data_IF_969385248449
#
_entry.id   IF_969385248449
#
_cell.length_a   1.000
_cell.length_b   1.000
_cell.length_c   1.000
_cell.angle_alpha   90.00
_cell.angle_beta   90.00
_cell.angle_gamma   90.00
#
_symmetry.space_group_name_H-M   'P 1'
#
loop_
_entity.id
_entity.type
_entity.pdbx_description
1 polymer ?
#
# COMPACT_ATOMS: atom_id res chain seq x y z
N UNK A 1 -10.16 -71.85 -14.40
CA UNK A 1 -11.31 -71.65 -13.23
C UNK A 1 -9.80 -72.29 -12.17
N UNK A 2 -9.66 -71.56 -11.16
CA UNK A 2 -9.97 -69.50 -11.05
C UNK A 2 -8.12 -69.15 -10.24
N UNK A 3 -7.48 -68.30 -10.90
CA UNK A 3 -6.35 -67.61 -10.18
C UNK A 3 -6.62 -67.10 -9.49
N UNK A 4 -6.33 -67.44 -7.88
CA UNK A 4 -6.11 -66.61 -7.01
C UNK A 4 -4.91 -65.80 -6.80
N UNK A 5 -4.93 -64.01 -6.88
CA UNK A 5 -3.85 -63.81 -6.77
C UNK A 5 -3.39 -63.21 -4.94
N UNK A 6 -2.46 -63.29 -4.68
CA UNK A 6 -1.83 -63.13 -3.34
C UNK A 6 -2.11 -61.16 -2.98
N UNK A 7 -3.09 -61.09 -2.31
CA UNK A 7 -3.19 -59.37 -1.45
C UNK A 7 -1.18 -58.99 -1.43
N UNK A 8 -1.57 -58.05 -2.30
CA UNK A 8 0.00 -57.32 -1.52
C UNK A 8 -0.66 -56.19 -0.75
N UNK A 9 -0.08 -56.38 0.59
CA UNK A 9 -0.16 -55.68 1.46
C UNK A 9 0.79 -54.27 1.45
N UNK A 10 0.66 -53.46 0.66
CA UNK A 10 1.07 -51.94 0.46
C UNK A 10 1.31 -51.08 1.67
N UNK A 11 2.38 -51.48 2.82
CA UNK A 11 2.80 -50.68 3.95
C UNK A 11 2.97 -49.62 3.11
N UNK A 12 2.21 -48.62 3.20
CA UNK A 12 2.66 -46.95 2.82
C UNK A 12 3.27 -46.69 4.16
N UNK A 13 4.50 -47.04 3.79
CA UNK A 13 5.53 -45.76 5.27
C UNK A 13 5.52 -44.33 5.11
N UNK A 14 4.19 -43.85 5.51
CA UNK A 14 4.19 -42.20 5.32
C UNK A 14 5.56 -41.72 6.10
N UNK A 15 6.35 -41.46 5.40
CA UNK A 15 7.28 -41.15 5.75
C UNK A 15 7.06 -39.21 5.76
N UNK A 16 6.65 -38.54 7.01
CA UNK A 16 6.67 -37.93 7.44
C UNK A 16 8.21 -36.69 7.86
N UNK A 17 8.42 -36.75 6.41
CA UNK A 17 9.71 -35.38 6.00
C UNK A 17 9.57 -34.49 7.46
N UNK A 18 10.74 -33.93 8.26
CA UNK A 18 10.86 -33.66 9.26
C UNK A 18 10.27 -32.45 8.65
N UNK A 19 9.23 -31.83 8.67
CA UNK A 19 8.48 -30.42 8.62
C UNK A 19 9.78 -29.40 8.86
N UNK A 20 10.06 -28.17 8.16
CA UNK A 20 10.99 -27.49 8.31
C UNK A 20 10.49 -26.19 9.59
N UNK A 21 10.84 -26.98 10.67
CA UNK A 21 10.66 -26.32 12.25
C UNK A 21 11.91 -25.19 12.48
N UNK A 22 12.11 -23.94 11.64
CA UNK A 22 13.12 -23.48 12.00
C UNK A 22 13.75 -22.35 10.97
N UNK A 23 12.90 -22.04 10.16
CA UNK A 23 13.27 -20.87 9.14
C UNK A 23 13.12 -19.80 9.66
N UNK A 24 14.00 -19.24 10.29
CA UNK A 24 14.01 -17.48 10.91
C UNK A 24 14.67 -16.46 9.53
N UNK A 25 14.05 -15.37 8.78
CA UNK A 25 14.06 -14.79 8.42
C UNK A 25 14.15 -13.21 8.85
N UNK A 26 15.56 -12.19 8.90
CA UNK A 26 15.51 -11.09 8.81
C UNK A 26 15.39 -10.32 7.95
N UNK A 27 13.98 -9.53 7.70
CA UNK A 27 13.82 -8.88 6.58
C UNK A 27 14.74 -7.42 6.39
N UNK A 28 15.20 -7.07 5.69
CA UNK A 28 15.97 -6.03 5.23
C UNK A 28 15.43 -5.37 4.50
N UNK A 29 15.55 -3.71 4.64
CA UNK A 29 15.34 -3.25 3.16
C UNK A 29 16.05 -3.23 1.62
N UNK A 30 14.93 -3.23 0.66
CA UNK A 30 15.56 -3.30 -0.41
C UNK A 30 16.69 -2.89 -0.93
N UNK A 31 17.90 -3.90 -1.15
CA UNK A 31 19.26 -3.53 -1.22
C UNK A 31 19.26 -3.58 -2.95
N UNK A 32 18.74 -2.21 -3.45
CA UNK A 32 18.43 -1.83 -4.85
C UNK A 32 20.15 -1.62 -5.43
N UNK A 33 20.44 -2.26 -6.47
CA UNK A 33 21.70 -1.81 -6.98
C UNK A 33 21.93 -0.41 -7.85
N UNK A 34 22.87 0.06 -6.99
CA UNK A 34 22.86 1.57 -7.67
C UNK A 34 22.66 1.51 -9.12
N UNK A 35 21.79 2.39 -9.33
CA UNK A 35 21.66 3.05 -10.94
C UNK A 35 20.31 1.49 -11.56
N UNK A 36 20.10 0.59 -10.81
CA UNK A 36 19.08 0.45 -11.52
C UNK A 36 17.44 0.64 -11.02
N UNK A 37 16.46 0.72 -12.29
CA UNK A 37 15.54 1.39 -12.09
C UNK A 37 14.15 0.17 -11.60
N UNK A 38 13.85 0.78 -10.71
CA UNK A 38 12.44 -0.09 -9.89
C UNK A 38 11.37 0.78 -10.69
N UNK A 39 10.55 -0.06 -11.41
CA UNK A 39 8.97 0.68 -11.82
C UNK A 39 8.13 0.17 -10.81
N UNK A 40 7.43 0.96 -10.27
CA UNK A 40 6.40 0.86 -9.33
C UNK A 40 5.17 1.14 -10.37
N UNK A 41 4.31 0.40 -10.14
CA UNK A 41 2.46 0.58 -10.47
C UNK A 41 1.74 0.83 -9.53
N UNK A 42 1.15 1.05 -9.09
CA UNK A 42 -0.48 1.17 -7.82
C UNK A 42 -1.56 1.62 -9.13
N UNK A 43 -2.25 0.71 -8.07
CA UNK A 43 -4.00 0.93 -8.43
C UNK A 43 -4.79 1.24 -7.52
N UNK A 44 -5.33 2.01 -6.81
CA UNK A 44 -6.96 1.71 -6.07
C UNK A 44 -8.20 2.17 -7.12
N UNK A 45 -8.83 1.18 -6.35
CA UNK A 45 -10.03 1.17 -6.78
C UNK A 45 -11.58 1.20 -5.55
N UNK A 46 -11.91 2.39 -5.72
CA UNK A 46 -13.35 2.45 -4.53
C UNK A 46 -14.81 2.34 -5.02
N UNK A 47 -14.71 1.56 -6.43
CA UNK A 47 -16.06 1.95 -6.50
C UNK A 47 -17.49 1.09 -5.96
N UNK A 48 -18.57 2.01 -5.89
CA UNK A 48 -19.30 0.85 -5.23
C UNK A 48 -19.77 1.55 -3.80
N UNK A 49 -18.98 2.40 -3.52
CA UNK A 49 -19.28 3.09 -2.30
C UNK A 49 -20.86 3.64 -1.94
N UNK A 50 -21.40 3.70 -0.93
CA UNK A 50 -22.62 3.73 -0.65
C UNK A 50 -22.77 5.51 0.32
N UNK A 51 -23.58 6.24 -0.22
CA UNK A 51 -23.46 7.18 0.03
C UNK A 51 -25.09 7.83 1.15
N UNK A 52 -25.08 8.10 2.15
CA UNK A 52 -26.59 8.37 2.57
C UNK A 52 -26.26 9.38 3.31
N UNK A 53 -27.15 10.44 3.06
CA UNK A 53 -27.25 11.35 3.47
C UNK A 53 -28.32 11.63 4.58
N UNK A 54 -28.70 12.01 5.14
CA UNK A 54 -29.82 12.41 6.47
C UNK A 54 -29.94 13.72 6.79
N UNK A 55 -30.99 14.51 6.17
CA UNK A 55 -31.41 16.01 6.57
C UNK A 55 -32.84 15.78 6.54
N UNK A 56 -33.14 16.93 7.91
CA UNK A 56 -34.99 16.95 8.68
C UNK A 56 -35.07 15.66 8.56
N UNK A 57 -34.96 14.55 8.96
CA UNK A 57 -35.63 13.16 8.65
C UNK A 57 -35.74 12.54 7.28
N UNK A 58 -35.20 13.26 6.43
CA UNK A 58 -35.37 12.46 5.15
C UNK A 58 -34.33 11.68 4.55
N UNK A 59 -33.93 10.65 4.22
CA UNK A 59 -32.53 10.01 3.68
C UNK A 59 -32.81 10.23 2.01
N UNK A 60 -31.38 10.67 1.74
CA UNK A 60 -31.19 10.79 0.55
C UNK A 60 -29.99 9.53 0.21
N UNK A 61 -30.23 8.64 -0.73
CA UNK A 61 -29.31 7.60 -0.90
C UNK A 61 -28.58 8.19 -2.80
N UNK A 62 -26.92 8.13 -2.55
CA UNK A 62 -25.68 8.19 -3.62
C UNK A 62 -25.37 6.84 -3.79
N UNK A 63 -24.35 6.96 -5.01
CA UNK A 63 -22.93 6.33 -4.79
C UNK A 63 -21.78 7.37 -5.32
N UNK A 64 -20.84 6.71 -5.06
CA UNK A 64 -19.35 6.86 -5.25
C UNK A 64 -18.79 6.34 -5.81
N UNK A 65 -17.61 5.94 -7.37
CA UNK A 65 -16.64 5.92 -7.47
C UNK A 65 -15.54 6.59 -7.58
N UNK A 66 -14.06 5.91 -6.84
CA UNK A 66 -12.83 6.39 -7.02
C UNK A 66 -11.95 5.47 -7.83
N UNK A 67 -11.22 5.96 -8.59
CA UNK A 67 -10.25 5.63 -9.03
C UNK A 67 -8.89 6.05 -9.17
N UNK A 68 -7.82 5.37 -8.84
CA UNK A 68 -6.80 5.83 -8.88
C UNK A 68 -5.45 5.20 -9.62
N UNK A 69 -4.89 5.78 -10.57
CA UNK A 69 -3.78 4.94 -11.47
C UNK A 69 -2.50 5.71 -11.02
N UNK A 70 -1.11 4.98 -10.53
CA UNK A 70 -0.05 5.50 -10.73
C UNK A 70 0.92 4.86 -10.77
N UNK A 71 2.13 5.33 -11.66
CA UNK A 71 3.10 4.73 -12.27
C UNK A 71 4.55 5.92 -11.74
N UNK A 72 5.60 5.23 -11.34
CA UNK A 72 6.44 6.02 -11.35
C UNK A 72 7.97 5.10 -11.06
N UNK A 73 9.68 6.06 -11.46
CA UNK A 73 10.10 4.88 -11.68
C UNK A 73 11.06 5.65 -10.37
N UNK A 74 11.86 4.28 -9.70
CA UNK A 74 12.45 4.65 -8.29
C UNK A 74 14.39 4.66 -8.64
N UNK A 75 14.57 5.33 -8.29
CA UNK A 75 16.34 4.82 -8.69
C UNK A 75 17.59 5.65 -7.63
N UNK A 76 18.10 4.33 -7.27
CA UNK A 76 18.85 4.96 -6.35
C UNK A 76 20.37 5.23 -6.65
N UNK A 77 20.75 6.46 -6.81
CA UNK A 77 22.21 7.23 -7.58
C UNK A 77 23.44 7.34 -6.43
N UNK A 78 24.37 6.95 -6.42
CA UNK A 78 25.59 6.63 -5.66
C UNK A 78 24.82 5.04 -4.89
N UNK A 79 26.13 5.10 -3.50
CA UNK A 79 25.97 4.22 -2.59
C UNK A 79 26.19 4.62 -0.88
N UNK A 80 26.13 3.99 0.00
CA UNK A 80 26.51 4.94 1.43
C UNK A 80 25.71 5.96 2.23
N UNK A 81 26.32 7.09 2.49
CA UNK A 81 25.28 7.71 3.59
C UNK A 81 25.00 8.59 2.24
N UNK A 82 26.20 8.99 0.94
CA UNK A 82 25.67 10.01 0.09
C UNK A 82 24.61 9.48 -0.91
N UNK A 83 23.89 8.24 -0.54
CA UNK A 83 23.49 8.06 -1.76
C UNK A 83 22.02 8.95 -1.45
N UNK A 84 21.65 9.33 -2.97
CA UNK A 84 20.60 10.36 -3.38
C UNK A 84 19.22 8.90 -4.23
N UNK A 85 17.75 9.35 -3.79
CA UNK A 85 16.82 8.96 -4.24
C UNK A 85 16.45 9.66 -5.48
N UNK A 86 15.67 9.03 -6.92
CA UNK A 86 15.45 9.71 -7.82
C UNK A 86 14.13 8.81 -8.08
N UNK A 87 13.54 9.91 -8.01
CA UNK A 87 11.84 9.88 -8.50
C UNK A 87 11.47 10.21 -10.35
N UNK A 88 10.66 9.63 -10.79
CA UNK A 88 10.11 10.18 -11.88
C UNK A 88 8.51 9.79 -12.01
N UNK A 89 7.58 10.53 -12.01
CA UNK A 89 6.61 10.17 -11.80
C UNK A 89 5.90 10.05 -13.32
N UNK A 90 5.54 8.87 -13.73
CA UNK A 90 5.04 8.47 -15.18
C UNK A 90 3.71 8.58 -15.62
N UNK A 91 2.96 8.35 -14.47
CA UNK A 91 1.69 8.47 -13.73
C UNK A 91 0.96 8.65 -12.94
N UNK A 92 -0.18 9.50 -12.79
CA UNK A 92 -0.75 9.98 -11.19
C UNK A 92 -1.97 10.02 -11.98
N UNK A 93 -3.01 9.86 -12.01
CA UNK A 93 -4.68 9.45 -12.46
C UNK A 93 -5.47 9.67 -11.17
N UNK A 94 -6.31 10.63 -10.84
CA UNK A 94 -7.64 10.19 -10.27
C UNK A 94 -9.04 10.30 -10.88
N UNK A 95 -9.87 9.15 -11.35
CA UNK A 95 -11.16 9.29 -11.49
C UNK A 95 -12.16 9.02 -10.50
N UNK A 96 -12.74 10.21 -10.73
CA UNK A 96 -14.10 10.43 -9.29
C UNK A 96 -15.35 10.61 -9.93
N UNK A 97 -16.19 9.56 -9.73
CA UNK A 97 -17.68 9.88 -9.68
C UNK A 97 -18.43 9.72 -9.07
N UNK A 98 -19.51 10.67 -8.74
CA UNK A 98 -20.40 10.52 -7.05
C UNK A 98 -21.80 10.91 -8.05
N UNK A 99 -22.51 9.98 -7.68
CA UNK A 99 -24.38 10.22 -8.23
C UNK A 99 -24.78 10.47 -6.86
N UNK A 100 -25.59 11.47 -6.54
CA UNK A 100 -26.40 11.52 -4.92
C UNK A 100 -27.73 12.15 -5.64
N UNK A 101 -28.75 11.56 -5.53
CA UNK A 101 -30.23 11.56 -5.99
C UNK A 101 -30.30 11.52 -7.36
N UNK A 102 -31.03 12.97 -7.80
CA UNK A 102 -30.74 13.16 -9.53
C UNK A 102 -29.04 13.75 -9.97
N UNK A 103 -28.41 14.13 -9.21
CA UNK A 103 -27.14 14.64 -9.44
C UNK A 103 -25.92 13.72 -9.44
N UNK A 104 -25.54 14.02 -10.82
CA UNK A 104 -24.19 12.85 -11.16
C UNK A 104 -23.04 14.54 -11.65
N UNK A 105 -21.64 14.22 -10.68
CA UNK A 105 -20.96 15.00 -11.06
C UNK A 105 -19.58 14.02 -11.26
N UNK A 106 -18.76 14.02 -12.28
CA UNK A 106 -17.35 12.92 -12.74
C UNK A 106 -16.27 14.40 -13.10
N UNK A 107 -14.97 13.97 -12.39
CA UNK A 107 -13.83 14.61 -12.88
C UNK A 107 -12.67 13.75 -12.37
N UNK A 108 -11.76 14.18 -13.32
CA UNK A 108 -10.80 13.44 -13.62
C UNK A 108 -9.77 14.52 -13.39
N UNK A 109 -8.49 14.00 -12.36
CA UNK A 109 -7.89 14.70 -11.41
C UNK A 109 -6.11 14.68 -12.19
N UNK A 110 -5.63 15.13 -12.61
CA UNK A 110 -3.57 14.39 -13.04
C UNK A 110 -2.68 15.21 -11.74
N UNK A 111 -2.20 14.75 -11.11
CA UNK A 111 -0.70 15.13 -10.37
C UNK A 111 -0.20 16.03 -10.60
N UNK A 112 0.30 17.33 -10.81
CA UNK A 112 1.03 18.24 -10.67
C UNK A 112 2.55 18.09 -10.98
N UNK A 113 2.91 16.64 -10.13
CA UNK A 113 4.37 15.79 -10.16
C UNK A 113 4.42 15.19 -11.40
N UNK A 114 3.27 14.28 -12.50
CA UNK A 114 3.70 13.42 -13.47
C UNK A 114 5.14 14.96 -14.26
N UNK A 115 5.57 13.42 -15.19
CA UNK A 115 7.00 14.59 -15.73
C UNK A 115 8.22 14.72 -15.28
N UNK A 116 7.63 15.35 -13.70
CA UNK A 116 8.63 16.26 -13.12
C UNK A 116 9.66 15.07 -12.44
N UNK A 117 11.45 15.48 -12.01
CA UNK A 117 11.98 14.92 -11.69
C UNK A 117 12.21 15.06 -10.06
N UNK A 118 12.20 14.36 -9.30
CA UNK A 118 11.90 14.27 -7.49
C UNK A 118 13.50 13.48 -6.97
N UNK A 119 13.92 14.59 -6.39
CA UNK A 119 15.07 14.11 -6.04
C UNK A 119 14.86 14.20 -4.31
N UNK A 120 15.69 12.83 -3.09
CA UNK A 120 15.07 12.25 -2.34
C UNK A 120 16.91 12.34 -1.58
N UNK A 121 16.67 12.73 -0.45
CA UNK A 121 18.02 12.79 0.55
C UNK A 121 17.33 12.53 1.84
N UNK A 122 18.67 11.84 2.15
CA UNK A 122 17.88 11.34 4.39
C UNK A 122 18.31 12.47 4.97
N UNK A 123 17.51 13.26 5.97
CA UNK A 123 17.59 14.09 7.13
C UNK A 123 18.61 13.14 8.19
N UNK A 124 18.64 14.15 9.00
CA UNK A 124 19.43 13.18 9.92
C UNK A 124 18.91 11.87 10.95
N UNK A 125 17.69 11.83 11.10
CA UNK A 125 16.78 10.87 11.24
C UNK A 125 16.99 9.82 10.21
N UNK A 126 17.99 9.80 9.31
CA UNK A 126 17.94 8.74 8.04
C UNK A 126 16.29 8.46 7.35
N UNK A 127 15.42 9.47 7.42
CA UNK A 127 14.22 9.68 6.94
C UNK A 127 14.33 10.31 5.78
N UNK A 128 13.71 9.32 4.39
CA UNK A 128 13.73 10.07 3.02
C UNK A 128 13.10 11.38 3.16
N UNK A 129 13.62 12.92 2.56
CA UNK A 129 12.95 13.99 2.06
C UNK A 129 12.58 14.50 1.03
N UNK A 130 11.68 14.36 0.24
CA UNK A 130 11.65 14.72 -1.35
C UNK A 130 11.54 16.15 -1.68
N UNK A 131 12.56 16.30 -2.92
CA UNK A 131 12.44 17.58 -2.93
C UNK A 131 11.99 17.60 -5.00
N UNK A 132 11.61 18.62 -5.40
CA UNK A 132 11.86 18.79 -6.81
C UNK A 132 12.99 18.90 -7.66
N UNK A 133 13.80 18.95 -8.26
CA UNK A 133 15.09 19.20 -8.75
C UNK A 133 14.78 20.81 -9.51
N UNK A 134 15.44 21.81 -8.98
CA UNK A 134 15.88 23.09 -9.46
C UNK A 134 14.30 24.28 -9.23
N UNK A 135 13.66 23.55 -8.29
CA UNK A 135 12.30 24.74 -8.34
C UNK A 135 11.88 24.23 -6.85
N UNK A 136 10.96 25.33 -6.24
CA UNK A 136 9.89 25.16 -4.96
C UNK A 136 8.71 24.49 -5.96
N UNK A 137 8.41 23.42 -4.97
CA UNK A 137 6.93 22.70 -5.36
C UNK A 137 5.74 24.14 -4.87
N UNK A 138 4.68 23.77 -5.74
CA UNK A 138 3.31 24.29 -5.10
C UNK A 138 2.48 23.51 -3.88
N UNK A 139 1.64 24.20 -3.03
CA UNK A 139 0.87 23.83 -2.08
C UNK A 139 0.24 22.03 -2.19
N UNK A 140 -0.10 21.84 -4.06
CA UNK A 140 -0.58 20.57 -4.43
C UNK A 140 0.80 19.63 -4.22
N UNK A 141 1.45 20.12 -5.19
CA UNK A 141 2.74 19.37 -5.10
C UNK A 141 3.86 19.21 -3.86
N UNK A 142 3.89 19.85 -2.61
CA UNK A 142 4.11 19.42 -1.70
C UNK A 142 3.37 18.23 -0.68
N UNK A 143 2.15 18.48 -0.85
CA UNK A 143 1.23 17.25 0.06
C UNK A 143 1.24 16.07 -1.22
N UNK A 144 1.56 16.12 -2.47
CA UNK A 144 1.97 14.83 -3.36
C UNK A 144 3.49 14.24 -2.58
N UNK A 145 4.41 15.34 -2.63
CA UNK A 145 5.76 14.61 -2.07
C UNK A 145 5.41 14.34 -0.73
N UNK A 146 4.48 14.68 0.14
CA UNK A 146 4.60 14.29 1.58
C UNK A 146 3.96 12.65 1.50
N UNK A 147 2.69 12.39 0.40
CA UNK A 147 2.41 11.20 0.19
C UNK A 147 3.88 10.28 -0.32
N UNK A 148 4.24 10.76 -1.18
CA UNK A 148 5.59 10.03 -1.54
C UNK A 148 6.46 9.43 -0.41
N UNK A 149 6.75 10.38 0.31
CA UNK A 149 8.04 10.12 1.56
C UNK A 149 7.08 9.42 2.43
N UNK A 150 5.91 9.22 2.87
CA UNK A 150 5.01 8.65 3.97
C UNK A 150 5.70 6.99 3.05
N UNK A 151 5.15 6.59 1.64
CA UNK A 151 5.72 5.76 0.95
C UNK A 151 7.43 5.43 1.23
N UNK A 152 8.09 5.64 1.04
CA UNK A 152 9.73 5.87 1.52
C UNK A 152 10.01 4.77 2.67
N UNK A 153 8.86 6.02 3.86
CA UNK A 153 9.23 5.51 4.97
C UNK A 153 8.74 4.45 5.92
N UNK A 154 8.03 4.30 5.03
CA UNK A 154 7.22 2.91 5.48
C UNK A 154 7.76 1.83 6.20
N UNK A 155 7.62 1.47 7.55
CA UNK A 155 8.26 0.56 8.46
C UNK A 155 7.36 -1.36 8.07
N UNK A 156 7.51 -1.58 7.49
CA UNK A 156 6.93 -2.74 7.56
C UNK A 156 7.52 -4.22 7.85
N UNK A 157 9.11 -4.03 8.38
CA UNK A 157 9.31 -5.05 8.92
C UNK A 157 10.31 -4.83 10.17
N UNK A 158 10.56 -5.71 11.08
CA UNK A 158 11.37 -5.51 12.40
C UNK A 158 12.85 -5.56 12.39
N UNK A 159 13.58 -5.25 12.69
CA UNK A 159 15.09 -5.62 12.90
C UNK A 159 15.31 -6.64 13.67
N UNK A 160 14.26 -7.56 14.09
CA UNK A 160 14.74 -8.89 14.12
C UNK A 160 14.48 -9.56 13.31
N UNK A 161 15.28 -11.22 13.51
CA UNK A 161 14.87 -12.46 12.31
C UNK A 161 13.33 -12.84 13.10
N UNK A 162 12.59 -12.68 12.02
CA UNK A 162 11.00 -13.68 12.11
C UNK A 162 10.89 -15.15 11.76
N UNK A 163 9.92 -15.91 12.38
CA UNK A 163 9.80 -17.02 12.01
C UNK A 163 8.34 -17.32 11.31
N UNK A 164 8.65 -18.23 10.98
CA UNK A 164 7.13 -18.21 10.18
C UNK A 164 5.71 -18.67 11.35
N UNK A 165 4.67 -17.99 11.01
CA UNK A 165 3.70 -18.00 11.77
C UNK A 165 3.85 -17.09 12.92
N UNK A 166 4.94 -16.72 12.80
CA UNK A 166 5.20 -15.46 13.78
C UNK A 166 4.25 -14.04 13.18
N UNK A 167 3.88 -12.78 14.34
CA UNK A 167 3.07 -11.95 14.00
C UNK A 167 3.93 -10.75 14.46
N UNK A 168 3.74 -9.53 14.21
CA UNK A 168 4.29 -8.61 14.57
C UNK A 168 3.62 -6.76 14.15
N UNK A 169 3.93 -5.78 15.35
CA UNK A 169 2.85 -5.18 14.64
C UNK A 169 3.24 -4.04 13.94
N UNK A 170 2.68 -3.51 12.45
CA UNK A 170 3.67 -2.69 11.89
C UNK A 170 2.93 -1.06 11.68
N UNK A 171 3.85 -0.21 11.67
CA UNK A 171 3.18 0.60 11.43
C UNK A 171 2.87 1.40 9.88
N UNK A 172 1.93 1.50 9.53
CA UNK A 172 1.62 2.03 8.18
C UNK A 172 1.33 3.72 7.89
N UNK A 173 2.57 4.30 7.66
CA UNK A 173 2.59 5.15 8.10
C UNK A 173 1.91 6.31 6.87
N UNK A 174 1.76 5.49 5.57
CA UNK A 174 0.79 6.35 4.73
C UNK A 174 -0.71 6.13 4.70
N UNK A 175 -0.64 4.74 5.66
CA UNK A 175 -2.75 5.20 5.62
C UNK A 175 -3.26 6.26 7.20
N UNK A 176 -2.00 5.90 7.82
CA UNK A 176 -1.74 7.37 8.89
C UNK A 176 -1.73 8.80 8.40
N UNK A 177 -0.95 8.89 7.39
CA UNK A 177 -1.03 9.89 6.28
C UNK A 177 -2.65 10.59 5.81
N UNK A 178 -2.94 9.29 5.23
CA UNK A 178 -3.76 9.38 4.69
C UNK A 178 -5.19 10.16 5.50
N UNK A 179 -5.52 9.05 6.65
CA UNK A 179 -6.61 9.49 7.50
C UNK A 179 -6.00 10.40 8.58
N UNK A 180 -5.57 11.11 9.13
CA UNK A 180 -4.42 12.24 10.02
C UNK A 180 -5.36 13.67 8.77
N UNK A 181 -4.82 13.31 7.29
CA UNK A 181 -4.85 14.48 6.82
C UNK A 181 -6.25 15.22 6.97
N UNK A 182 -7.27 14.46 6.87
CA UNK A 182 -8.38 14.92 6.74
C UNK A 182 -9.36 14.40 8.16
N UNK A 183 -8.64 13.94 8.99
CA UNK A 183 -9.60 13.52 10.26
C UNK A 183 -8.63 13.59 11.56
N UNK A 184 -7.93 14.65 11.73
CA UNK A 184 -6.73 14.59 12.73
C UNK A 184 -6.35 13.37 13.23
N UNK A 185 -5.90 12.96 14.85
CA UNK A 185 -4.95 12.07 14.66
C UNK A 185 -5.80 10.66 14.94
N UNK A 186 -5.19 9.73 14.69
CA UNK A 186 -5.86 8.24 14.21
C UNK A 186 -5.30 7.52 15.24
N UNK A 187 -6.00 6.40 15.89
CA UNK A 187 -5.79 5.30 16.47
C UNK A 187 -5.28 3.75 15.54
N UNK A 188 -4.29 3.53 15.05
CA UNK A 188 -4.05 2.25 14.28
C UNK A 188 -4.03 1.00 14.88
N UNK A 189 -4.35 0.21 14.63
CA UNK A 189 -3.83 -0.93 14.99
C UNK A 189 -3.38 -1.95 13.87
N UNK A 190 -2.31 -1.87 13.58
CA UNK A 190 -1.96 -2.79 12.20
C UNK A 190 -1.07 -4.11 12.90
N UNK A 191 -1.37 -5.24 12.08
CA UNK A 191 -0.66 -6.52 12.14
C UNK A 191 0.08 -7.08 11.10
N UNK A 192 0.94 -7.90 10.97
CA UNK A 192 2.12 -8.51 9.92
C UNK A 192 2.31 -10.04 10.87
N UNK A 193 1.93 -11.27 9.28
CA UNK A 193 2.14 -12.25 9.90
C UNK A 193 2.79 -13.09 8.63
N UNK A 194 4.47 -13.53 9.46
CA UNK A 194 4.95 -14.30 8.26
C UNK A 194 4.34 -15.37 7.87
N UNK A 195 3.50 -15.83 7.26
CA UNK A 195 2.67 -16.93 6.44
C UNK A 195 3.29 -18.08 6.04
N UNK A 196 4.35 -17.91 5.05
CA UNK A 196 5.03 -18.81 4.01
C UNK A 196 5.79 -18.38 3.31
N UNK A 197 6.86 -19.68 2.40
CA UNK A 197 7.88 -19.16 1.30
C UNK A 197 7.39 -20.03 0.50
N UNK A 198 6.97 -19.37 -0.75
CA UNK A 198 6.62 -19.99 -1.69
C UNK A 198 7.67 -19.47 -2.99
N UNK A 199 7.58 -20.42 -4.13
CA UNK A 199 8.03 -20.41 -5.54
C UNK A 199 7.31 -19.66 -6.44
N UNK A 200 7.22 -17.96 -6.59
CA UNK A 200 6.41 -17.00 -7.69
C UNK A 200 7.46 -16.76 -8.60
N UNK A 201 7.25 -17.27 -9.67
CA UNK A 201 8.11 -16.73 -10.66
C UNK A 201 9.16 -16.71 -10.87
N UNK A 202 9.90 -18.25 -10.25
CA UNK A 202 10.93 -19.20 -9.97
C UNK A 202 11.77 -18.39 -9.03
N UNK A 203 10.75 -17.47 -7.96
CA UNK A 203 11.91 -16.72 -6.93
C UNK A 203 11.30 -17.48 -5.71
N UNK A 204 11.88 -17.26 -4.96
CA UNK A 204 11.53 -17.64 -3.01
C UNK A 204 10.78 -16.41 -2.84
N UNK A 205 9.67 -16.42 -2.76
CA UNK A 205 8.88 -15.54 -2.20
C UNK A 205 8.01 -15.59 -0.93
N UNK A 206 8.87 -14.79 0.53
CA UNK A 206 7.81 -14.68 1.72
C UNK A 206 5.91 -13.78 1.45
N UNK A 207 5.14 -15.01 1.91
CA UNK A 207 4.28 -13.94 1.80
C UNK A 207 3.50 -13.57 3.30
N UNK A 208 3.17 -12.13 3.19
CA UNK A 208 2.95 -11.63 4.84
C UNK A 208 1.70 -10.96 4.57
N UNK A 209 0.77 -12.07 4.96
CA UNK A 209 -0.44 -11.30 5.14
C UNK A 209 -0.79 -10.15 5.93
N UNK A 210 -1.54 -9.25 6.14
CA UNK A 210 -1.52 -7.96 7.05
C UNK A 210 -2.56 -7.32 7.13
N UNK A 211 -3.49 -7.33 8.67
CA UNK A 211 -4.47 -6.65 8.96
C UNK A 211 -4.13 -5.01 9.54
N UNK A 212 -5.33 -4.16 9.39
CA UNK A 212 -5.16 -3.15 9.29
C UNK A 212 -6.39 -2.20 10.07
N UNK A 213 -6.65 -1.75 10.98
CA UNK A 213 -7.80 -1.16 11.62
C UNK A 213 -7.43 0.11 12.51
N UNK A 214 -7.91 1.16 11.11
CA UNK A 214 -7.76 2.35 11.83
C UNK A 214 -9.13 3.27 11.75
N UNK A 215 -9.02 4.17 13.45
CA UNK A 215 -10.20 5.01 13.93
C UNK A 215 -9.58 6.46 13.52
N UNK A 216 -10.53 7.13 13.74
CA UNK A 216 -10.39 8.67 13.89
C UNK A 216 -11.41 9.23 13.80
N UNK A 217 -11.27 10.45 14.92
CA UNK A 217 -12.60 11.38 14.92
C UNK A 217 -12.12 13.09 15.40
N UNK A 218 -12.58 13.52 14.47
CA UNK A 218 -11.92 15.43 14.50
C UNK A 218 -13.67 15.91 15.35
N UNK A 219 -13.76 16.73 16.23
CA UNK A 219 -14.63 17.46 16.48
C UNK A 219 -14.11 19.36 16.42
N UNK A 220 -15.04 20.13 15.78
CA UNK A 220 -14.72 21.27 14.98
C UNK A 220 -15.40 22.14 16.62
N UNK A 221 -14.50 22.89 17.13
CA UNK A 221 -15.32 24.10 18.25
C UNK A 221 -16.34 24.88 18.17
N UNK A 222 -16.69 25.09 17.10
CA UNK A 222 -18.49 25.24 16.51
C UNK A 222 -19.11 24.52 16.76
N UNK A 223 -19.01 23.96 17.80
CA UNK A 223 -20.30 23.08 18.78
C UNK A 223 -21.19 22.16 17.46
N UNK A 224 -21.50 21.91 16.25
CA UNK A 224 -22.37 20.88 15.85
C UNK A 224 -21.43 19.98 14.69
N UNK A 225 -20.95 20.15 14.30
CA UNK A 225 -19.32 19.61 13.55
C UNK A 225 -18.78 17.91 13.85
N UNK A 226 -19.40 17.10 13.63
CA UNK A 226 -17.92 16.12 14.06
C UNK A 226 -18.12 15.24 12.95
N UNK A 227 -16.16 14.48 12.54
CA UNK A 227 -16.41 13.33 11.58
C UNK A 227 -15.76 12.63 12.37
N UNK A 228 -15.95 11.47 11.85
CA UNK A 228 -15.24 9.96 12.04
C UNK A 228 -14.85 9.64 10.76
N UNK A 229 -13.68 8.50 11.03
CA UNK A 229 -13.53 7.81 9.45
C UNK A 229 -13.13 6.14 10.39
N UNK A 230 -13.67 4.75 9.85
CA UNK A 230 -13.34 4.16 10.50
C UNK A 230 -12.41 2.96 9.22
N UNK A 231 -11.42 2.83 9.10
CA UNK A 231 -10.79 1.79 8.37
C UNK A 231 -10.75 0.52 8.59
N UNK A 232 -11.18 -0.68 8.18
CA UNK A 232 -10.89 -1.87 8.16
C UNK A 232 -10.22 -2.53 7.14
N UNK A 233 -8.70 -2.80 7.13
CA UNK A 233 -7.91 -3.68 5.57
C UNK A 233 -7.79 -4.91 6.08
N UNK A 234 -7.74 -5.67 5.10
CA UNK A 234 -6.80 -6.73 4.95
C UNK A 234 -5.84 -7.26 3.94
N UNK A 235 -4.86 -7.53 3.42
CA UNK A 235 -3.91 -7.97 2.35
C UNK A 235 -2.83 -8.43 2.60
N UNK A 236 -2.21 -8.49 1.55
CA UNK A 236 -0.91 -9.68 1.47
C UNK A 236 0.11 -8.82 0.96
N UNK A 237 1.17 -9.02 1.70
CA UNK A 237 2.71 -8.37 0.63
C UNK A 237 3.26 -9.32 0.51
N UNK A 238 3.74 -9.71 -0.89
CA UNK A 238 5.05 -10.65 -1.07
C UNK A 238 6.22 -9.63 -1.57
N UNK A 239 7.35 -10.28 -0.54
CA UNK A 239 8.47 -9.87 -0.68
C UNK A 239 9.33 -10.83 -0.96
N UNK A 240 10.36 -11.05 -2.55
CA UNK A 240 10.96 -11.34 -2.74
C UNK A 240 12.38 -11.66 -2.01
N UNK A 241 12.78 -12.73 -1.70
CA UNK A 241 13.88 -12.56 -0.75
C UNK A 241 15.01 -12.98 -1.23
N UNK A 242 15.40 -12.88 -2.37
CA UNK A 242 16.50 -12.56 -3.23
C UNK A 242 17.26 -11.27 -2.95
N UNK A 243 16.28 -10.56 -3.44
CA UNK A 243 16.44 -9.13 -3.33
C UNK A 243 15.73 -7.85 -2.17
N UNK A 244 15.16 -8.84 -1.50
CA UNK A 244 14.12 -8.06 -0.44
C UNK A 244 13.04 -7.30 -1.32
N UNK A 245 12.97 -7.14 -2.26
CA UNK A 245 12.26 -6.63 -3.24
C UNK A 245 10.54 -6.67 -2.87
N UNK A 246 9.63 -5.89 -2.08
CA UNK A 246 8.26 -5.88 -1.79
C UNK A 246 7.52 -5.77 -3.37
N UNK A 247 7.71 -6.98 -4.15
CA UNK A 247 7.14 -7.34 -5.61
C UNK A 247 5.58 -6.61 -5.68
N UNK A 248 4.92 -7.07 -4.72
CA UNK A 248 3.56 -7.02 -5.01
C UNK A 248 2.60 -7.12 -3.39
N UNK A 249 1.76 -5.64 -3.23
CA UNK A 249 0.67 -5.70 -2.25
C UNK A 249 -0.33 -5.86 -2.81
N UNK A 250 -1.11 -6.66 -2.14
CA UNK A 250 -2.90 -6.46 -2.36
C UNK A 250 -3.20 -6.28 -0.89
N UNK A 251 -4.17 -5.30 -1.56
CA UNK A 251 -5.26 -4.99 -0.29
C UNK A 251 -6.31 -4.45 -0.33
N UNK A 252 -7.38 -5.14 0.66
CA UNK A 252 -9.05 -4.64 0.43
C UNK A 252 -9.73 -4.93 1.57
N UNK A 253 -10.47 -3.74 1.66
CA UNK A 253 -11.69 -3.48 2.92
C UNK A 253 -12.71 -2.32 2.66
N UNK A 254 -13.20 -2.01 3.87
CA UNK A 254 -13.67 -0.80 3.89
C UNK A 254 -13.56 0.58 4.69
N UNK A 255 -13.44 1.39 4.23
CA UNK A 255 -13.43 2.78 4.77
C UNK A 255 -14.64 3.21 5.00
N UNK A 256 -15.07 3.42 6.33
CA UNK A 256 -16.38 3.96 6.44
C UNK A 256 -16.36 5.52 7.04
N UNK A 257 -16.57 6.50 6.48
CA UNK A 257 -16.70 8.16 6.67
C UNK A 257 -18.17 8.38 7.79
N UNK A 258 -17.92 9.19 8.88
CA UNK A 258 -19.45 9.41 8.79
C UNK A 258 -18.91 11.14 9.39
N UNK A 259 -20.01 12.21 8.84
CA UNK A 259 -19.73 14.01 9.10
C UNK A 259 -21.32 13.96 10.06
N UNK A 260 -21.15 14.59 10.84
CA UNK A 260 -22.91 15.11 11.60
C UNK A 260 -22.18 16.89 11.66
N UNK A 261 -23.14 17.09 10.84
CA UNK A 261 -23.66 18.91 11.05
C UNK A 261 -24.72 18.78 11.36
N UNK A 262 -25.60 19.58 12.52
CA UNK A 262 -26.62 20.33 12.65
C UNK A 262 -28.19 20.13 11.73
N UNK A 263 -28.30 18.55 12.79
CA UNK A 263 -29.90 18.12 11.90
C UNK A 263 -29.23 17.40 10.82
N UNK A 264 -28.14 17.32 10.19
CA UNK A 264 -27.72 16.79 8.92
C UNK A 264 -26.44 15.63 9.02
N UNK A 265 -26.90 14.04 8.78
CA UNK A 265 -25.56 12.87 8.80
C UNK A 265 -25.32 12.61 7.56
N UNK A 266 -24.28 12.48 7.29
CA UNK A 266 -23.55 11.80 5.87
C UNK A 266 -23.05 11.08 6.58
N UNK A 267 -23.24 9.83 6.07
CA UNK A 267 -22.17 8.33 6.29
C UNK A 267 -21.49 7.91 4.65
N UNK A 268 -20.54 7.40 4.18
CA UNK A 268 -20.00 7.01 3.31
C UNK A 268 -19.69 5.61 3.44
N UNK A 269 -19.98 4.43 2.91
CA UNK A 269 -19.50 3.26 2.78
C UNK A 269 -18.48 2.53 1.73
N UNK A 270 -17.17 3.11 1.84
CA UNK A 270 -16.52 2.68 0.23
C UNK A 270 -16.05 1.43 0.62
N UNK A 271 -16.40 0.33 0.06
CA UNK A 271 -15.31 -0.57 -0.21
C UNK A 271 -13.80 0.08 -1.00
N UNK A 272 -12.59 -0.39 -0.23
CA UNK A 272 -11.37 -0.45 -1.43
C UNK A 272 -10.55 -1.33 -1.79
N UNK A 273 -10.00 -1.45 -2.95
CA UNK A 273 -9.21 -2.44 -3.25
C UNK A 273 -7.54 -1.34 -3.79
N UNK A 274 -6.51 -2.30 -3.49
CA UNK A 274 -5.33 -1.36 -3.41
C UNK A 274 -4.69 -2.77 -4.04
N UNK A 275 -3.63 -2.55 -4.90
CA UNK A 275 -2.39 -3.06 -5.70
C UNK A 275 -1.73 -2.55 -6.20
N UNK A 276 -0.23 -2.96 -5.57
CA UNK A 276 1.30 -2.50 -6.12
C UNK A 276 1.88 -3.52 -6.90
N UNK A 277 2.31 -3.27 -7.64
CA UNK A 277 3.36 -4.14 -7.96
C UNK A 277 4.92 -3.19 -8.33
N UNK A 278 5.79 -4.17 -8.44
CA UNK A 278 7.41 -3.56 -8.45
C UNK A 278 7.72 -4.40 -9.24
N UNK A 279 8.20 -4.05 -10.41
CA UNK A 279 9.10 -4.65 -11.71
C UNK A 279 10.76 -4.03 -11.83
N UNK A 280 11.89 -4.92 -11.66
CA UNK A 280 12.82 -4.50 -11.61
C UNK A 280 13.21 -4.64 -13.28
N UNK A 281 13.70 -3.07 -13.81
CA UNK A 281 14.49 -2.91 -14.86
C UNK A 281 15.86 -3.28 -14.90
N UNK A 282 16.19 -4.14 -15.65
CA UNK A 282 17.70 -4.50 -15.87
C UNK A 282 18.34 -2.87 -16.48
N UNK A 283 19.50 -2.47 -15.96
CA UNK A 283 20.52 -1.79 -16.31
C UNK A 283 20.91 -2.21 -17.60
N UNK A 284 20.04 -2.02 -18.72
CA UNK A 284 20.96 -1.84 -19.97
C UNK A 284 21.24 -0.84 -20.23
N UNK A 285 23.20 -1.15 -20.40
CA UNK A 285 23.92 0.02 -20.17
C UNK A 285 23.24 0.61 -21.99
N UNK A 286 24.00 2.27 -21.91
CA UNK A 286 23.67 2.63 -23.68
C UNK A 286 24.68 2.19 -24.10
N UNK A 287 23.59 1.03 -25.55
CA UNK A 287 24.68 0.79 -25.98
C UNK A 287 25.19 1.74 -26.91
N UNK A 288 26.30 1.95 -26.40
CA UNK A 288 27.41 2.83 -27.09
C UNK A 288 28.15 1.86 -28.53
N UNK A 289 27.25 2.28 -29.20
CA UNK A 289 27.13 2.05 -30.77
C UNK A 289 28.40 2.84 -31.30
N UNK A 290 29.79 2.37 -31.63
CA UNK A 290 30.68 2.84 -32.10
C UNK A 290 30.41 3.32 -33.58
#
# INVERSE_FOLDING_TARGET
MKYIAPATVLTAVLAISPCCYGQSILFKPHQQTPNQTVTIRANSDASGAQITVMNGGKAQKGSSSIKRQRAWERKIIGTGPTAKLQYVVLLDQTYREMNLGSKSDASTQSSGLVGQIIHGLRDDTQRWRLFLKGKSATNQQAIDLVELESYENRRWFQDIPVKIGQTWFIEPEFIRNFIERDMGPALIDAKMTFKSIEMIDGERTAVLPFTIKSQARKEEGTKFRTSSAIANLSGTLYVALGTMLDKKLTMSGTLTTTVRQSGTSSVVKSPVTYIVTKTVTPNTAPNTAR
#
